data_IF_959559309302
#
_entry.id   IF_959559309302
#
_cell.length_a   1.000
_cell.length_b   1.000
_cell.length_c   1.000
_cell.angle_alpha   90.00
_cell.angle_beta   90.00
_cell.angle_gamma   90.00
#
_symmetry.space_group_name_H-M   'P 1'
#
loop_
_entity.id
_entity.type
_entity.pdbx_description
1 polymer ?
#
# COMPACT_ATOMS: atom_id res chain seq x y z
N UNK A 1 13.34 -0.17 11.13
CA UNK A 1 12.30 -1.13 10.79
C UNK A 1 11.68 -1.57 12.39
N UNK A 2 10.27 -1.34 12.73
CA UNK A 2 10.16 -1.90 14.22
C UNK A 2 9.78 -3.32 14.20
N UNK A 3 10.50 -3.86 15.35
CA UNK A 3 10.39 -5.36 15.32
C UNK A 3 9.46 -5.45 16.68
N UNK A 4 8.08 -6.21 16.10
CA UNK A 4 7.23 -6.87 17.09
C UNK A 4 7.68 -8.31 17.19
N UNK A 5 7.42 -8.49 18.81
CA UNK A 5 7.64 -9.88 18.85
C UNK A 5 5.83 -11.00 19.02
N UNK A 6 6.07 -11.51 18.47
CA UNK A 6 4.49 -12.64 18.05
C UNK A 6 3.67 -11.39 18.45
N UNK A 7 2.50 -12.45 18.52
CA UNK A 7 1.24 -11.70 18.37
C UNK A 7 0.72 -11.16 19.49
N UNK A 8 1.72 -11.13 20.58
CA UNK A 8 1.42 -10.43 22.18
C UNK A 8 1.84 -9.02 22.03
N UNK A 9 3.20 -8.97 21.19
CA UNK A 9 3.54 -7.30 21.34
C UNK A 9 2.80 -6.34 20.29
N UNK A 10 1.94 -7.19 19.34
CA UNK A 10 1.24 -6.66 18.48
C UNK A 10 0.46 -6.05 19.48
N UNK A 11 -0.79 -6.89 20.49
CA UNK A 11 -1.53 -6.58 20.96
C UNK A 11 -1.08 -5.64 22.08
N UNK A 12 -0.48 -5.21 22.12
CA UNK A 12 -0.30 -3.85 23.02
C UNK A 12 -0.15 -2.53 21.97
N UNK A 13 0.41 -2.86 20.58
CA UNK A 13 0.41 -1.46 20.15
C UNK A 13 -1.04 -1.05 19.42
N UNK A 14 -1.74 -2.24 20.23
CA UNK A 14 -3.55 -1.50 19.81
C UNK A 14 -3.61 0.13 20.40
N UNK A 15 -4.12 1.06 19.23
CA UNK A 15 -4.27 2.51 19.47
C UNK A 15 -3.14 3.22 19.68
N UNK A 16 -1.90 2.67 19.55
CA UNK A 16 -1.19 3.50 19.33
C UNK A 16 -0.40 4.07 18.04
N UNK A 17 -0.17 5.29 17.87
CA UNK A 17 0.40 5.62 16.52
C UNK A 17 1.51 5.48 16.23
N UNK A 18 1.97 4.79 15.51
CA UNK A 18 3.21 4.04 14.53
C UNK A 18 3.90 5.04 13.84
N UNK A 19 5.22 4.66 13.79
CA UNK A 19 6.09 5.64 12.71
C UNK A 19 6.25 5.59 11.30
N UNK A 20 6.22 6.64 10.42
CA UNK A 20 6.29 6.72 9.04
C UNK A 20 7.22 5.80 8.58
N UNK A 21 6.41 5.16 7.51
CA UNK A 21 7.58 4.06 6.99
C UNK A 21 8.71 5.40 5.94
N UNK A 22 9.51 4.23 5.71
CA UNK A 22 10.76 4.80 4.23
C UNK A 22 9.81 5.21 3.20
N UNK A 23 10.22 5.93 2.56
CA UNK A 23 9.72 6.36 1.33
C UNK A 23 10.04 5.46 -0.02
N UNK A 24 9.20 4.92 -0.93
CA UNK A 24 9.25 3.67 -2.09
C UNK A 24 8.80 5.26 -3.24
N UNK A 25 10.11 4.86 -3.98
CA UNK A 25 9.75 5.43 -5.69
C UNK A 25 8.98 4.76 -6.31
N UNK A 26 7.94 4.74 -6.38
CA UNK A 26 6.76 4.10 -7.80
C UNK A 26 7.17 4.93 -9.29
N UNK A 27 7.94 4.41 -9.92
CA UNK A 27 8.19 4.61 -11.16
C UNK A 27 7.66 4.02 -12.69
N UNK A 28 7.48 4.98 -13.46
CA UNK A 28 6.64 4.50 -14.79
C UNK A 28 6.86 3.06 -15.00
N UNK A 29 7.84 2.63 -14.78
CA UNK A 29 8.55 1.20 -14.79
C UNK A 29 7.86 0.60 -14.42
N UNK A 30 7.87 0.44 -12.72
CA UNK A 30 6.97 -0.13 -12.16
C UNK A 30 5.01 -0.45 -12.03
N UNK A 31 4.83 0.95 -12.52
CA UNK A 31 3.61 1.11 -12.96
C UNK A 31 3.14 0.15 -13.91
N UNK A 32 4.12 0.18 -15.24
CA UNK A 32 3.99 -0.64 -16.22
C UNK A 32 3.81 -2.34 -16.28
N UNK A 33 4.73 -2.61 -15.33
CA UNK A 33 5.06 -3.95 -15.06
C UNK A 33 4.10 -4.28 -13.84
N UNK A 34 3.16 -3.33 -13.09
CA UNK A 34 1.74 -3.74 -12.59
C UNK A 34 0.69 -3.96 -13.58
N UNK A 35 0.33 -3.25 -13.93
CA UNK A 35 -0.16 -3.30 -15.85
C UNK A 35 -0.32 -4.50 -16.20
N UNK A 36 0.64 -5.00 -16.65
CA UNK A 36 1.25 -6.22 -17.53
C UNK A 36 0.99 -7.62 -16.95
N UNK A 37 1.28 -7.38 -15.71
CA UNK A 37 1.02 -8.75 -14.56
C UNK A 37 -0.84 -8.52 -13.75
N UNK A 38 -1.13 -7.50 -14.20
CA UNK A 38 -2.88 -7.73 -13.71
C UNK A 38 -3.39 -7.19 -14.97
N UNK A 39 -3.16 -7.34 -15.82
CA UNK A 39 -4.10 -6.71 -17.41
C UNK A 39 -4.28 -5.77 -17.43
N UNK A 40 -4.30 -4.65 -16.01
CA UNK A 40 -4.84 -3.65 -16.07
C UNK A 40 -4.08 -2.71 -17.47
N UNK A 41 -4.28 -2.88 -18.45
CA UNK A 41 -3.44 -1.87 -19.47
C UNK A 41 -4.75 -0.57 -19.85
N UNK A 42 -5.31 0.07 -19.16
CA UNK A 42 -6.01 1.18 -18.98
C UNK A 42 -5.08 2.61 -19.50
N UNK A 43 -5.04 3.26 -20.80
CA UNK A 43 -4.26 4.11 -20.89
C UNK A 43 -3.92 5.46 -20.25
N UNK A 44 -4.39 5.50 -18.93
CA UNK A 44 -4.08 6.63 -17.98
C UNK A 44 -2.93 6.20 -17.02
N UNK A 45 -2.53 4.81 -17.09
CA UNK A 45 -1.34 3.62 -16.47
C UNK A 45 -0.09 3.96 -17.28
N UNK A 46 -0.83 3.72 -18.48
CA UNK A 46 0.78 2.99 -19.52
C UNK A 46 0.90 3.96 -20.78
N UNK A 47 0.29 5.19 -21.06
CA UNK A 47 0.12 5.61 -22.11
C UNK A 47 0.16 7.11 -21.73
N UNK A 48 1.79 7.66 -21.74
CA UNK A 48 2.40 8.80 -21.11
C UNK A 48 1.81 9.79 -22.37
N UNK A 49 1.35 9.44 -23.52
CA UNK A 49 1.19 10.86 -24.58
C UNK A 49 -0.42 11.00 -24.18
N UNK A 50 -1.25 9.92 -24.08
CA UNK A 50 -2.77 10.07 -24.30
C UNK A 50 -2.64 10.71 -23.06
N UNK A 51 -2.37 10.09 -21.70
CA UNK A 51 -2.48 10.65 -20.56
C UNK A 51 -2.17 12.22 -20.22
N UNK A 52 -1.17 13.09 -20.80
CA UNK A 52 -0.88 14.82 -21.19
C UNK A 52 -2.25 15.05 -21.27
N UNK A 53 -3.56 14.65 -22.00
CA UNK A 53 -4.81 15.63 -21.88
C UNK A 53 -5.94 14.78 -20.60
N UNK A 54 -5.43 14.39 -20.01
CA UNK A 54 -6.38 13.61 -18.46
C UNK A 54 -6.17 14.41 -17.65
N UNK A 55 -7.20 14.46 -17.02
CA UNK A 55 -7.17 15.56 -15.96
C UNK A 55 -5.81 15.38 -14.67
N UNK A 56 -5.60 14.84 -14.71
CA UNK A 56 -3.38 14.04 -14.13
C UNK A 56 -3.19 14.80 -14.63
N UNK A 57 -2.64 15.07 -15.79
CA UNK A 57 -1.63 15.71 -16.77
C UNK A 57 -0.67 14.98 -17.28
N UNK A 58 -0.47 13.75 -16.67
CA UNK A 58 0.70 12.45 -16.59
C UNK A 58 -0.21 10.99 -16.14
N UNK A 59 0.79 10.46 -16.68
CA UNK A 59 0.07 8.54 -16.36
C UNK A 59 0.10 9.00 -14.60
N UNK A 60 -0.62 8.20 -14.20
CA UNK A 60 -0.90 7.62 -12.69
C UNK A 60 -0.73 6.21 -12.59
N UNK A 61 -0.02 6.29 -11.20
CA UNK A 61 0.07 4.43 -10.79
C UNK A 61 -1.77 3.92 -10.37
N UNK A 62 -1.43 2.58 -10.75
CA UNK A 62 -2.81 1.80 -10.23
C UNK A 62 -3.54 2.13 -8.74
N UNK A 63 -4.36 2.28 -8.26
CA UNK A 63 -5.00 1.83 -7.10
C UNK A 63 -4.02 0.77 -6.18
N UNK A 64 -4.38 -0.29 -6.97
CA UNK A 64 -4.39 -1.53 -6.36
C UNK A 64 -2.47 -1.27 -6.18
N UNK A 65 -1.64 -1.38 -7.31
CA UNK A 65 -0.31 -1.14 -6.90
C UNK A 65 0.02 -0.51 -5.63
N UNK A 66 -0.72 0.91 -5.41
CA UNK A 66 -0.48 1.77 -4.05
C UNK A 66 -0.82 0.95 -3.40
N UNK A 67 -1.71 -0.03 -2.85
CA UNK A 67 -2.76 -0.59 -1.81
C UNK A 67 -1.41 -1.80 -1.83
N UNK A 68 -1.17 -2.01 -3.10
CA UNK A 68 0.12 -3.34 -2.62
C UNK A 68 1.19 -3.35 -2.01
N UNK A 69 1.81 -1.74 -2.09
CA UNK A 69 2.69 -2.00 -1.07
C UNK A 69 2.90 -1.93 0.51
N UNK A 70 1.36 -2.10 1.06
CA UNK A 70 0.90 -2.25 2.11
C UNK A 70 2.30 -2.96 3.09
N UNK A 71 2.45 -4.34 2.01
CA UNK A 71 3.32 -5.44 3.45
C UNK A 71 4.98 -4.88 3.06
N UNK A 72 4.97 -3.32 2.42
CA UNK A 72 6.61 -3.05 2.27
C UNK A 72 6.69 -1.81 3.57
N UNK A 73 5.38 -1.70 3.55
CA UNK A 73 5.60 -0.65 5.02
C UNK A 73 5.26 -1.12 5.99
N UNK A 74 4.98 -2.24 6.17
CA UNK A 74 4.75 -3.03 7.21
C UNK A 74 6.17 -3.22 8.43
N UNK A 75 5.84 -3.62 9.65
CA UNK A 75 7.11 -3.92 10.76
C UNK A 75 7.25 -5.17 10.54
N UNK A 76 8.74 -5.78 11.16
CA UNK A 76 8.72 -6.82 10.92
C UNK A 76 8.38 -7.18 12.59
N UNK A 77 7.93 -8.60 12.55
CA UNK A 77 7.71 -9.57 13.82
C UNK A 77 8.71 -10.78 13.82
N UNK A 78 9.20 -10.79 15.09
CA UNK A 78 9.86 -11.88 15.49
C UNK A 78 8.76 -13.07 16.15
N UNK A 79 9.27 -14.30 16.10
CA UNK A 79 8.58 -15.26 16.94
C UNK A 79 7.25 -15.71 16.26
N UNK A 80 6.87 -15.70 14.73
CA UNK A 80 5.61 -16.13 13.77
C UNK A 80 6.85 -16.46 12.64
N UNK A 81 5.72 -17.72 12.37
CA UNK A 81 6.57 -18.14 10.91
C UNK A 81 6.12 -17.89 9.66
N UNK A 82 4.54 -17.02 9.43
CA UNK A 82 4.72 -15.93 8.61
C UNK A 82 3.21 -15.31 9.23
N UNK A 83 3.05 -14.33 7.62
CA UNK A 83 2.01 -13.55 8.07
C UNK A 83 1.38 -13.48 6.82
N UNK A 84 0.01 -13.43 7.01
CA UNK A 84 -0.90 -13.39 5.55
C UNK A 84 -1.82 -12.24 6.03
N UNK A 85 -2.14 -11.33 4.62
CA UNK A 85 -2.81 -10.37 4.14
C UNK A 85 -4.44 -10.87 4.03
N UNK A 86 -5.09 -10.51 5.65
CA UNK A 86 -6.10 -11.19 5.08
C UNK A 86 -7.29 -10.42 4.45
N UNK A 87 -6.84 -9.28 3.94
CA UNK A 87 -7.53 -8.26 2.83
C UNK A 87 -7.85 -7.18 3.73
N UNK A 88 -9.05 -6.37 3.22
CA UNK A 88 -9.05 -4.92 3.84
C UNK A 88 -10.32 -4.43 3.98
N UNK A 89 -10.29 -3.66 5.34
CA UNK A 89 -11.55 -2.84 5.45
C UNK A 89 -11.99 -1.74 3.83
N UNK A 90 -12.60 -0.48 4.88
CA UNK A 90 -12.55 0.30 3.80
C UNK A 90 -11.19 0.94 3.20
N UNK A 91 -11.27 1.17 2.14
CA UNK A 91 -9.91 1.61 1.40
C UNK A 91 -10.30 2.76 0.15
N UNK A 92 -10.03 3.85 0.37
CA UNK A 92 -9.78 4.84 -0.27
C UNK A 92 -8.41 5.58 -1.02
N UNK A 93 -8.34 6.15 -1.82
CA UNK A 93 -7.58 6.90 -2.94
C UNK A 93 -7.71 8.13 -2.88
N UNK A 94 -7.36 9.02 -1.93
CA UNK A 94 -7.59 10.18 -2.01
C UNK A 94 -6.77 11.13 -2.88
N UNK A 95 -5.55 10.85 -3.01
CA UNK A 95 -4.79 11.24 -3.93
C UNK A 95 -4.41 10.29 -5.42
N UNK A 96 -4.23 10.43 -6.63
CA UNK A 96 -3.49 9.81 -7.34
C UNK A 96 -2.08 9.87 -6.89
N UNK A 97 -0.79 8.65 -7.05
CA UNK A 97 0.23 8.57 -6.81
C UNK A 97 0.89 9.01 -8.60
N UNK A 98 1.72 9.63 -8.75
CA UNK A 98 2.12 9.97 -10.00
C UNK A 98 3.59 9.28 -10.41
N UNK A 99 4.03 8.98 -10.90
CA UNK A 99 5.68 8.78 -11.70
C UNK A 99 6.52 9.80 -11.10
N UNK A 100 7.23 9.06 -10.57
CA UNK A 100 8.73 9.84 -9.86
C UNK A 100 8.26 10.79 -8.51
N UNK A 101 6.92 10.45 -8.03
CA UNK A 101 6.55 10.88 -6.46
C UNK A 101 6.72 9.39 -5.39
N UNK A 102 7.63 9.81 -4.75
CA UNK A 102 7.74 8.59 -3.79
C UNK A 102 6.11 8.69 -2.77
N UNK A 103 5.91 6.95 -2.95
CA UNK A 103 5.00 7.17 -1.79
C UNK A 103 5.66 6.49 -0.56
N UNK A 104 4.97 6.86 0.04
CA UNK A 104 5.34 6.70 2.09
C UNK A 104 4.01 6.20 2.64
N UNK A 105 3.96 5.21 3.42
CA UNK A 105 2.68 5.08 4.10
C UNK A 105 2.79 6.49 5.87
N UNK A 106 2.20 7.46 6.15
CA UNK A 106 1.84 8.23 7.05
C UNK A 106 1.71 8.07 7.82
N UNK A 107 2.09 8.95 9.10
CA UNK A 107 1.57 8.25 10.85
C UNK A 107 0.20 8.18 10.82
N UNK A 108 -0.84 8.00 9.72
CA UNK A 108 -2.28 7.93 9.98
C UNK A 108 -2.59 6.48 10.46
N UNK A 109 -1.78 5.45 10.68
CA UNK A 109 -2.15 4.24 10.42
C UNK A 109 -2.13 4.35 12.61
N UNK A 110 -3.50 3.93 12.96
CA UNK A 110 -3.57 3.75 14.01
C UNK A 110 -4.08 2.29 14.12
N UNK A 111 -3.31 1.33 15.01
CA UNK A 111 -3.65 -0.04 14.95
C UNK A 111 -4.66 -0.29 16.25
N UNK A 112 -5.73 -0.88 15.00
CA UNK A 112 -7.37 -1.56 15.70
C UNK A 112 -7.45 -2.32 15.61
N UNK A 113 -8.12 -3.17 16.79
CA UNK A 113 -8.70 -4.81 16.74
C UNK A 113 -9.73 -4.82 15.90
N UNK A 114 -9.11 -6.28 14.74
CA UNK A 114 -10.12 -6.66 14.28
C UNK A 114 -11.23 -7.34 14.90
N UNK A 115 -12.87 -6.73 14.31
CA UNK A 115 -13.65 -7.53 15.19
C UNK A 115 -13.01 -9.06 14.82
N UNK A 116 -13.65 -10.50 15.43
CA UNK A 116 -13.53 -11.56 14.99
C UNK A 116 -14.36 -11.78 13.45
N UNK A 117 -13.81 -12.24 13.07
CA UNK A 117 -14.80 -13.07 11.65
C UNK A 117 -15.03 -14.10 12.24
N UNK A 118 -16.30 -14.05 12.44
CA UNK A 118 -17.01 -15.36 12.33
C UNK A 118 -17.17 -15.88 11.07
N UNK A 119 -15.97 -16.84 10.56
CA UNK A 119 -15.87 -18.02 9.96
C UNK A 119 -16.61 -19.08 9.82
N UNK A 120 -17.46 -19.30 9.05
CA UNK A 120 -18.17 -20.43 8.96
C UNK A 120 -17.05 -21.36 8.54
#
# INVERSE_FOLDING_TARGET
MILIDGSAGARELVSQTLVTSSWVQVDQRLIDLFARMTCDLQWIHVDSERAQASASGTTIAHGLLTLSLGPRFSYGFTGVSYGVDYGYGRVASPRQCRPARACACGPTSRVRRTPRAECN
#
